data_IF_476869728220
#
_entry.id   IF_476869728220
#
_cell.length_a   1.000
_cell.length_b   1.000
_cell.length_c   1.000
_cell.angle_alpha   90.00
_cell.angle_beta   90.00
_cell.angle_gamma   90.00
#
_symmetry.space_group_name_H-M   'P 1'
#
loop_
_entity.id
_entity.type
_entity.pdbx_description
1 polymer ?
#
# COMPACT_ATOMS: atom_id res chain seq x y z
N UNK A 1 23.70 -8.63 0.71
CA UNK A 1 22.09 -9.16 0.61
C UNK A 1 21.92 -8.40 -0.64
N UNK A 2 21.85 -9.34 -1.99
CA UNK A 2 21.09 -8.62 -3.30
C UNK A 2 19.87 -8.29 -2.91
N UNK A 3 19.09 -7.44 -3.52
CA UNK A 3 17.56 -6.60 -3.55
C UNK A 3 16.93 -7.92 -4.13
N UNK A 4 17.42 -8.20 -5.50
CA UNK A 4 16.26 -9.32 -6.22
C UNK A 4 15.88 -11.26 -5.37
N UNK A 5 17.31 -11.16 -4.72
CA UNK A 5 17.09 -12.53 -3.35
C UNK A 5 15.94 -12.14 -2.06
N UNK A 6 15.97 -10.89 -1.79
CA UNK A 6 14.85 -10.39 -0.95
C UNK A 6 13.58 -10.33 -1.27
N UNK A 7 13.25 -9.81 -2.42
CA UNK A 7 12.13 -10.00 -3.29
C UNK A 7 11.62 -11.51 -3.17
N UNK A 8 12.39 -12.56 -4.50
CA UNK A 8 11.97 -13.97 -4.31
C UNK A 8 11.52 -14.95 -2.74
N UNK A 9 12.10 -13.49 -1.69
CA UNK A 9 11.68 -14.68 -0.76
C UNK A 9 10.67 -13.95 -0.37
N UNK A 10 9.91 -13.24 -0.47
CA UNK A 10 8.98 -12.31 -0.38
C UNK A 10 7.52 -12.93 -1.12
N UNK A 11 8.07 -12.98 -2.37
CA UNK A 11 7.26 -13.94 -3.09
C UNK A 11 7.46 -15.52 -2.61
N UNK A 12 8.05 -15.94 -2.30
CA UNK A 12 8.26 -17.50 -1.11
C UNK A 12 7.78 -17.85 -0.35
N UNK A 13 7.13 -16.75 0.09
CA UNK A 13 6.27 -16.90 1.25
C UNK A 13 4.93 -17.16 1.52
N UNK A 14 4.72 -18.53 1.05
CA UNK A 14 3.59 -19.83 1.29
C UNK A 14 2.92 -19.59 2.32
N UNK A 15 3.33 -19.45 3.73
CA UNK A 15 2.80 -19.11 4.80
C UNK A 15 1.58 -17.84 5.33
N UNK A 16 2.01 -17.39 4.15
CA UNK A 16 1.05 -15.88 4.63
C UNK A 16 -0.22 -16.22 3.18
N UNK A 17 -0.75 -17.45 2.58
CA UNK A 17 -1.65 -17.56 1.40
C UNK A 17 -2.53 -17.45 2.34
N UNK A 18 -2.66 -18.74 3.85
CA UNK A 18 -3.83 -18.77 4.06
C UNK A 18 -4.32 -17.55 4.77
N UNK A 19 -3.58 -16.72 5.93
CA UNK A 19 -4.03 -15.36 6.05
C UNK A 19 -4.27 -14.19 4.92
N UNK A 20 -4.12 -14.45 3.69
CA UNK A 20 -3.99 -13.68 2.51
C UNK A 20 -5.68 -13.79 1.93
N UNK A 21 -5.90 -15.30 2.13
CA UNK A 21 -7.30 -15.64 1.33
C UNK A 21 -8.47 -15.12 2.67
N UNK A 22 -7.84 -15.50 3.63
CA UNK A 22 -9.24 -15.36 4.88
C UNK A 22 -9.20 -13.88 5.04
N UNK A 23 -8.62 -12.58 4.55
CA UNK A 23 -8.91 -11.56 4.62
C UNK A 23 -9.55 -10.74 3.39
N UNK A 24 -8.91 -11.39 2.28
CA UNK A 24 -9.41 -11.11 0.92
C UNK A 24 -11.06 -11.39 0.69
N UNK A 25 -11.56 -12.55 1.75
CA UNK A 25 -12.51 -13.13 1.82
C UNK A 25 -13.72 -12.00 2.29
N UNK A 26 -12.91 -11.52 3.29
CA UNK A 26 -14.12 -10.49 4.36
C UNK A 26 -13.83 -8.99 3.31
N UNK A 27 -12.62 -8.20 2.96
CA UNK A 27 -13.00 -7.11 1.99
C UNK A 27 -13.80 -7.51 0.77
N UNK A 28 -13.80 -8.28 0.35
CA UNK A 28 -14.92 -9.05 -0.83
C UNK A 28 -16.49 -8.86 -0.45
N UNK A 29 -16.88 -9.54 0.64
CA UNK A 29 -18.25 -9.56 0.86
C UNK A 29 -18.38 -8.30 1.63
N UNK A 30 -17.54 -7.21 2.66
CA UNK A 30 -17.91 -5.95 2.74
C UNK A 30 -17.90 -5.11 1.58
N UNK A 31 -17.24 -5.38 0.83
CA UNK A 31 -17.80 -4.44 -0.54
C UNK A 31 -18.64 -5.28 -1.19
N UNK A 32 -19.09 -6.15 -1.41
CA UNK A 32 -19.91 -6.78 -1.81
C UNK A 32 -21.69 -6.86 -1.13
N UNK A 33 -21.94 -6.29 0.25
CA UNK A 33 -22.85 -6.72 0.86
C UNK A 33 -23.96 -6.00 0.10
N UNK A 34 -24.10 -5.15 -0.60
CA UNK A 34 -25.47 -4.12 -0.85
C UNK A 34 -25.00 -3.85 -2.29
N UNK A 35 -25.50 -3.59 -3.15
CA UNK A 35 -25.61 -2.55 -4.37
C UNK A 35 -24.84 -1.16 -3.68
N UNK A 36 -25.34 -0.67 -3.48
CA UNK A 36 -24.71 0.69 -2.56
C UNK A 36 -23.44 0.66 -2.65
N UNK A 37 -22.70 -0.55 -1.57
CA UNK A 37 -21.27 -0.72 -1.04
C UNK A 37 -20.79 -1.26 -2.38
N UNK A 38 -21.47 -1.86 -3.80
CA UNK A 38 -20.32 -2.41 -4.77
C UNK A 38 -20.25 -1.09 -5.57
N UNK A 39 -21.16 -0.16 -5.71
CA UNK A 39 -20.71 1.17 -5.98
C UNK A 39 -19.58 2.08 -5.95
N UNK A 40 -20.27 2.18 -4.47
CA UNK A 40 -18.75 2.76 -3.42
C UNK A 40 -17.42 2.20 -3.62
N UNK A 41 -17.44 0.89 -3.75
CA UNK A 41 -16.24 -0.33 -4.22
C UNK A 41 -15.84 -0.05 -5.55
N UNK A 42 -16.42 0.22 -6.59
CA UNK A 42 -16.09 0.41 -7.65
C UNK A 42 -15.46 1.63 -8.13
N UNK A 43 -15.94 2.68 -7.75
CA UNK A 43 -15.68 3.94 -7.67
C UNK A 43 -13.87 4.41 -6.99
N UNK A 44 -14.28 3.69 -5.30
CA UNK A 44 -12.73 3.50 -4.77
C UNK A 44 -11.27 3.14 -5.66
N UNK A 45 -11.85 1.94 -6.02
CA UNK A 45 -10.92 1.43 -7.42
C UNK A 45 -10.81 2.13 -8.76
N UNK A 46 -11.52 3.55 -8.27
CA UNK A 46 -11.33 3.89 -9.61
C UNK A 46 -11.99 3.77 -10.94
N UNK A 47 -12.72 2.83 -11.42
CA UNK A 47 -13.49 2.20 -12.03
C UNK A 47 -13.68 3.60 -13.27
N UNK A 48 -14.32 4.43 -12.93
CA UNK A 48 -14.72 5.48 -13.48
C UNK A 48 -13.49 6.62 -14.36
N UNK A 49 -12.56 6.22 -14.09
CA UNK A 49 -11.49 7.00 -14.60
C UNK A 49 -10.36 5.82 -15.05
N UNK A 50 -10.66 4.09 -14.88
CA UNK A 50 -9.94 3.13 -15.74
C UNK A 50 -8.55 3.08 -15.10
N UNK A 51 -8.56 3.88 -13.88
CA UNK A 51 -6.84 3.74 -13.52
C UNK A 51 -6.82 3.45 -11.63
N UNK A 52 -6.45 3.17 -10.91
CA UNK A 52 -6.27 2.64 -9.51
C UNK A 52 -6.39 3.91 -9.10
N UNK A 53 -7.01 4.67 -7.73
CA UNK A 53 -6.63 5.56 -6.96
C UNK A 53 -5.41 5.34 -6.44
N UNK A 54 -5.24 4.57 -5.53
CA UNK A 54 -4.18 4.26 -4.46
C UNK A 54 -2.97 4.86 -4.84
N UNK A 55 -2.23 4.34 -6.04
CA UNK A 55 -1.14 5.12 -6.16
C UNK A 55 -0.98 6.36 -6.15
N UNK A 56 -2.06 7.24 -7.11
CA UNK A 56 -2.46 8.36 -7.04
C UNK A 56 -2.43 9.01 -5.56
N UNK A 57 -3.36 8.59 -4.24
CA UNK A 57 -3.56 8.93 -2.83
C UNK A 57 -2.35 8.79 -2.34
N UNK A 58 -1.30 7.98 -2.65
CA UNK A 58 -0.38 8.01 -1.46
C UNK A 58 0.50 9.49 -1.91
N UNK A 59 1.02 9.30 -3.22
CA UNK A 59 1.37 11.23 -3.36
C UNK A 59 1.19 12.04 -2.04
N UNK A 60 0.47 12.39 -1.67
CA UNK A 60 0.22 13.83 -0.54
C UNK A 60 0.76 12.94 1.04
N UNK A 61 0.48 11.80 1.69
CA UNK A 61 1.17 11.34 2.71
C UNK A 61 2.69 11.14 2.80
N UNK A 62 3.00 10.68 1.19
CA UNK A 62 4.31 10.37 1.51
C UNK A 62 5.23 11.78 1.11
N UNK A 63 4.72 12.87 0.28
CA UNK A 63 5.03 14.08 0.13
C UNK A 63 5.22 15.08 1.84
N UNK A 64 4.28 15.08 2.38
CA UNK A 64 3.88 15.46 3.59
C UNK A 64 4.75 15.14 4.86
N UNK A 65 5.08 13.60 4.71
CA UNK A 65 6.00 13.04 5.49
C UNK A 65 7.47 12.91 5.46
N UNK A 66 8.05 13.22 4.28
CA UNK A 66 9.14 13.42 3.67
C UNK A 66 9.34 15.08 4.04
N UNK A 67 8.87 15.58 3.66
CA UNK A 67 8.73 17.67 3.86
C UNK A 67 8.85 17.48 5.91
N UNK A 68 8.15 16.90 6.01
CA UNK A 68 8.25 16.83 7.70
C UNK A 68 9.56 16.28 8.05
N UNK A 69 10.26 15.29 7.94
CA UNK A 69 11.51 15.02 8.47
C UNK A 69 12.65 15.83 8.07
N UNK A 70 12.68 16.45 6.62
CA UNK A 70 13.34 17.57 6.04
C UNK A 70 12.97 18.79 7.33
N UNK A 71 12.05 19.13 7.06
CA UNK A 71 11.99 20.54 8.22
C UNK A 71 12.50 20.28 9.80
N UNK A 72 12.01 18.82 9.77
CA UNK A 72 12.49 18.73 11.51
C UNK A 72 13.96 18.69 11.40
N UNK A 73 14.82 18.14 10.46
CA UNK A 73 16.17 17.97 10.89
C UNK A 73 16.92 19.68 10.25
N UNK A 74 16.22 20.19 9.47
CA UNK A 74 16.90 21.07 8.31
C UNK A 74 16.81 22.92 9.25
N UNK A 75 15.01 23.01 9.11
CA UNK A 75 14.72 23.83 9.17
C UNK A 75 14.29 24.22 11.05
N UNK A 76 14.04 22.81 11.65
CA UNK A 76 13.60 22.86 13.31
C UNK A 76 12.88 23.67 13.24
N UNK A 77 11.79 23.60 12.44
CA UNK A 77 10.15 23.96 12.70
C UNK A 77 9.27 23.21 13.15
N UNK A 78 8.91 22.93 14.82
CA UNK A 78 8.15 22.23 15.61
C UNK A 78 6.62 22.03 14.56
N UNK A 79 6.41 23.90 14.87
CA UNK A 79 4.86 23.99 14.37
C UNK A 79 4.44 23.15 12.80
N UNK A 80 5.49 23.73 11.97
CA UNK A 80 5.07 23.08 10.67
C UNK A 80 5.56 21.54 10.18
N UNK A 81 6.66 20.77 11.18
CA UNK A 81 6.98 18.99 11.45
C UNK A 81 5.33 18.71 11.52
N UNK A 82 4.79 19.09 12.94
CA UNK A 82 4.07 18.22 13.29
C UNK A 82 2.41 18.73 12.48
N UNK A 83 2.40 19.69 11.40
CA UNK A 83 1.18 19.86 10.66
C UNK A 83 1.39 19.43 9.28
N UNK A 84 2.61 18.69 9.03
CA UNK A 84 2.83 17.99 7.75
C UNK A 84 2.97 16.78 8.56
N UNK A 85 3.31 16.33 9.68
CA UNK A 85 2.59 14.65 9.97
C UNK A 85 1.01 14.63 10.10
N UNK A 86 0.16 15.61 10.88
CA UNK A 86 -1.09 15.48 10.75
C UNK A 86 -1.70 15.20 9.71
N UNK A 87 -1.22 16.29 8.40
CA UNK A 87 -1.53 16.07 7.01
C UNK A 87 -1.45 15.10 6.18
N UNK A 88 -0.17 14.46 6.40
CA UNK A 88 -0.08 12.47 6.20
C UNK A 88 -1.15 11.94 6.78
N UNK A 89 -1.09 12.12 8.17
CA UNK A 89 -1.86 10.84 8.48
C UNK A 89 -3.79 11.33 8.21
N UNK A 90 -4.30 12.26 8.16
CA UNK A 90 -5.74 12.89 7.54
C UNK A 90 -5.48 12.61 6.10
N UNK A 91 -4.36 12.34 5.42
CA UNK A 91 -4.54 11.96 4.08
C UNK A 91 -4.30 10.59 3.73
N UNK A 92 -4.12 9.57 4.67
CA UNK A 92 -3.70 8.32 4.63
C UNK A 92 -4.80 7.45 4.75
N UNK A 93 -5.62 7.58 5.03
CA UNK A 93 -7.33 6.68 5.07
C UNK A 93 -7.63 6.31 3.65
N UNK A 94 -7.68 7.51 2.89
CA UNK A 94 -8.24 7.30 1.52
C UNK A 94 -7.06 6.18 0.96
N UNK A 95 -5.80 6.41 1.30
CA UNK A 95 -5.56 5.53 0.25
C UNK A 95 -4.99 3.96 0.90
N UNK A 96 -4.96 4.09 2.46
CA UNK A 96 -5.53 2.67 2.96
C UNK A 96 -6.39 1.98 2.43
N UNK A 97 -7.95 2.25 2.26
CA UNK A 97 -9.33 1.51 2.03
C UNK A 97 -8.69 1.87 0.58
N UNK A 98 -8.50 2.42 -0.50
CA UNK A 98 -8.00 2.51 -1.98
C UNK A 98 -7.15 0.69 -2.25
N UNK A 99 -6.34 0.89 -1.27
CA UNK A 99 -4.52 0.01 -1.41
C UNK A 99 -5.66 -1.48 -0.93
N UNK A 100 -6.40 -1.58 0.32
CA UNK A 100 -7.16 -3.06 0.20
C UNK A 100 -8.01 -3.43 -0.60
N UNK A 101 -9.21 -2.52 -1.12
CA UNK A 101 -9.80 -3.05 -2.54
C UNK A 101 -9.00 -3.49 -3.49
N UNK A 102 -7.79 -2.70 -3.82
CA UNK A 102 -6.59 -3.14 -5.17
C UNK A 102 -6.51 -4.37 -4.87
N UNK A 103 -6.11 -4.56 -3.31
CA UNK A 103 -5.08 -5.69 -2.92
C UNK A 103 -6.33 -6.81 -2.74
N UNK A 104 -7.70 -7.00 -2.75
CA UNK A 104 -8.40 -8.01 -2.66
C UNK A 104 -9.03 -9.05 -4.21
N UNK A 105 -8.42 -7.75 -4.73
CA UNK A 105 -8.80 -8.55 -6.21
C UNK A 105 -6.96 -8.95 -7.05
N UNK A 106 -6.21 -9.43 -6.49
CA UNK A 106 -4.52 -9.74 -6.66
C UNK A 106 -4.76 -11.31 -6.50
N UNK A 107 -4.20 -11.94 -7.72
CA UNK A 107 -3.66 -13.16 -7.51
C UNK A 107 -3.06 -13.52 -6.23
N UNK A 108 -2.43 -14.71 -5.73
CA UNK A 108 -2.06 -15.12 -4.49
C UNK A 108 -0.69 -15.23 -4.38
N UNK A 109 0.04 -14.52 -5.48
CA UNK A 109 1.42 -14.15 -4.99
C UNK A 109 1.64 -12.99 -4.93
N UNK A 110 1.02 -11.99 -5.41
CA UNK A 110 0.86 -10.31 -5.49
C UNK A 110 -0.23 -10.27 -3.92
N UNK A 111 -0.64 -10.60 -3.58
CA UNK A 111 -1.72 -10.69 -2.12
C UNK A 111 -0.28 -10.56 -1.30
N UNK A 112 0.03 -11.86 -1.10
CA UNK A 112 0.95 -12.34 -0.51
C UNK A 112 2.48 -11.10 0.04
N UNK A 113 2.95 -10.79 -1.21
CA UNK A 113 3.73 -9.30 -1.08
C UNK A 113 3.04 -8.52 -0.94
N UNK A 114 1.81 -8.20 -1.17
CA UNK A 114 1.19 -6.98 -0.40
C UNK A 114 0.81 -7.14 0.91
N UNK A 115 0.34 -7.94 1.53
CA UNK A 115 0.62 -8.11 3.46
C UNK A 115 2.01 -7.48 3.48
N UNK A 116 3.51 -7.86 3.25
CA UNK A 116 4.32 -7.17 3.60
C UNK A 116 4.74 -5.74 3.04
N UNK A 117 4.09 -5.42 1.94
CA UNK A 117 3.74 -3.85 1.82
C UNK A 117 3.03 -3.43 2.95
N UNK A 118 1.59 -3.63 3.14
CA UNK A 118 0.98 -3.31 3.91
C UNK A 118 1.48 -3.42 5.24
N UNK A 119 2.29 -4.33 5.62
CA UNK A 119 3.39 -4.25 7.39
C UNK A 119 4.17 -3.33 7.42
N UNK A 120 4.98 -3.13 6.48
CA UNK A 120 5.70 -1.90 6.28
C UNK A 120 5.11 -0.32 6.26
N UNK A 121 4.05 -0.53 5.43
CA UNK A 121 3.60 0.91 5.62
C UNK A 121 3.21 1.07 7.39
N UNK A 122 2.01 0.18 7.87
CA UNK A 122 1.66 -0.28 8.77
C UNK A 122 2.54 0.43 10.19
N UNK A 123 3.86 0.00 10.64
CA UNK A 123 5.02 0.55 10.66
C UNK A 123 4.72 1.88 10.75
N UNK A 124 5.55 2.23 9.14
CA UNK A 124 5.68 3.98 8.95
C UNK A 124 4.22 4.66 9.65
N UNK A 125 2.84 4.56 9.61
CA UNK A 125 1.81 4.93 9.73
C UNK A 125 1.78 5.13 11.63
N UNK A 126 2.43 4.04 11.79
CA UNK A 126 2.11 3.67 13.66
C UNK A 126 3.33 4.99 14.37
N UNK A 127 4.58 4.73 13.88
CA UNK A 127 5.73 6.05 13.91
C UNK A 127 5.61 7.08 13.99
N UNK A 128 4.71 7.52 12.80
CA UNK A 128 4.25 8.95 12.70
C UNK A 128 3.27 9.24 13.71
N UNK A 129 2.07 8.50 13.85
CA UNK A 129 1.34 9.12 14.79
C UNK A 129 1.89 9.05 15.90
N UNK A 130 2.64 8.10 16.72
CA UNK A 130 3.22 8.22 18.09
C UNK A 130 3.85 9.33 17.70
N UNK A 131 4.91 9.86 17.35
CA UNK A 131 5.39 10.93 16.81
C UNK A 131 5.04 12.26 16.45
N UNK A 132 3.66 12.02 16.46
CA UNK A 132 3.06 13.43 16.55
C UNK A 132 2.43 13.75 17.65
N UNK A 133 2.15 12.22 18.67
CA UNK A 133 1.54 12.65 20.11
C UNK A 133 2.70 13.40 20.91
N UNK A 134 3.97 12.92 20.60
CA UNK A 134 5.01 13.15 21.33
C UNK A 134 5.60 14.93 21.17
N UNK A 135 5.02 15.33 20.10
CA UNK A 135 5.52 16.64 19.48
C UNK A 135 4.22 17.64 19.84
N UNK A 136 4.60 18.48 20.60
CA UNK A 136 4.52 19.90 20.76
C UNK A 136 4.52 20.98 19.73
N UNK A 137 3.53 21.57 19.76
CA UNK A 137 3.63 22.80 18.40
C UNK A 137 4.88 24.20 18.84
N UNK A 138 4.76 24.37 19.97
CA UNK A 138 5.22 25.35 20.46
C UNK A 138 7.07 25.57 20.95
N UNK A 139 7.16 23.72 21.81
CA UNK A 139 8.79 23.77 21.70
C UNK A 139 9.43 22.41 20.99
N UNK A 140 10.71 22.45 21.47
CA UNK A 140 11.55 21.16 20.65
C UNK A 140 11.51 19.85 20.88
N UNK A 141 10.86 19.37 20.14
CA UNK A 141 10.44 17.65 20.03
C UNK A 141 11.62 16.95 20.92
N UNK A 142 10.72 15.65 21.98
CA UNK A 142 11.92 14.92 22.07
C UNK A 142 12.67 13.85 21.15
N UNK A 143 13.91 13.46 21.22
CA UNK A 143 14.25 12.83 20.23
C UNK A 143 14.47 11.57 20.17
N UNK A 144 13.01 10.90 20.76
CA UNK A 144 11.97 9.72 20.37
C UNK A 144 11.18 9.94 19.21
N UNK A 145 10.65 11.23 19.21
CA UNK A 145 9.73 12.04 18.50
C UNK A 145 10.43 11.78 17.27
N UNK A 146 11.67 12.34 16.87
CA UNK A 146 12.15 12.61 15.87
C UNK A 146 13.40 11.09 15.18
N UNK A 147 13.18 10.35 16.24
CA UNK A 147 14.09 8.57 15.54
C UNK A 147 12.50 8.29 14.85
N UNK A 148 11.07 8.46 16.09
CA UNK A 148 10.35 7.82 15.31
C UNK A 148 9.89 8.41 13.85
N UNK A 149 9.66 9.41 13.32
CA UNK A 149 9.70 9.98 11.99
C UNK A 149 10.49 9.43 10.85
N UNK A 150 11.70 9.42 11.48
CA UNK A 150 12.94 8.43 10.55
C UNK A 150 12.99 7.23 10.16
N UNK A 151 12.35 6.68 11.34
CA UNK A 151 11.69 5.10 11.11
C UNK A 151 10.67 4.97 10.32
N UNK A 152 9.47 5.69 11.26
CA UNK A 152 8.55 6.33 9.96
C UNK A 152 8.82 6.28 8.14
N UNK A 153 9.07 6.82 7.90
CA UNK A 153 9.71 7.56 6.63
C UNK A 153 9.85 6.42 6.09
N UNK A 154 11.24 6.07 6.43
CA UNK A 154 12.33 4.51 6.15
C UNK A 154 11.12 3.38 5.95
N UNK A 155 10.40 2.70 6.82
CA UNK A 155 9.22 1.96 6.29
C UNK A 155 8.47 2.29 5.62
N UNK A 156 8.08 3.36 5.22
CA UNK A 156 6.98 4.02 3.89
C UNK A 156 7.91 3.55 2.74
N UNK A 157 9.48 4.07 2.63
CA UNK A 157 10.13 3.88 1.58
C UNK A 157 10.55 2.83 1.47
N UNK A 158 10.53 1.54 2.20
CA UNK A 158 10.09 0.54 1.98
C UNK A 158 9.44 -0.16 1.00
N UNK A 159 8.18 0.12 2.08
CA UNK A 159 7.28 -0.18 1.72
C UNK A 159 7.03 0.78 0.36
N UNK A 160 7.25 1.40 -0.38
CA UNK A 160 6.82 1.87 -1.25
C UNK A 160 7.41 0.92 -2.35
N UNK A 161 8.90 0.68 -2.20
CA UNK A 161 10.08 -0.43 -3.26
C UNK A 161 8.98 -1.51 -3.47
N UNK A 162 8.50 -2.01 -1.99
CA UNK A 162 7.54 -3.28 -2.67
C UNK A 162 6.68 -2.91 -3.56
N UNK A 163 6.11 -1.79 -3.33
CA UNK A 163 4.78 -1.56 -4.01
C UNK A 163 5.23 -1.53 -5.61
N UNK A 164 6.09 -0.60 -5.79
CA UNK A 164 7.31 -0.65 -7.14
C UNK A 164 6.89 -2.20 -7.57
N UNK A 165 7.43 -3.11 -6.67
CA UNK A 165 7.70 -4.82 -7.31
C UNK A 165 6.23 -4.90 -7.68
N UNK A 166 5.35 -5.15 -7.17
CA UNK A 166 4.46 -5.42 -7.19
C UNK A 166 3.56 -5.02 -8.33
N UNK A 167 3.58 -3.49 -8.20
CA UNK A 167 2.95 -3.27 -10.02
C UNK A 167 3.75 -3.27 -11.32
N UNK A 168 5.43 -2.91 -10.97
CA UNK A 168 6.07 -3.44 -12.33
C UNK A 168 6.14 -5.45 -12.79
N UNK A 169 6.65 -5.84 -11.81
CA UNK A 169 7.01 -7.09 -12.13
C UNK A 169 5.86 -8.18 -11.84
N UNK A 170 4.97 -8.36 -10.95
CA UNK A 170 3.66 -9.10 -10.66
C UNK A 170 2.66 -8.67 -11.53
N UNK A 171 2.38 -7.95 -11.89
CA UNK A 171 0.91 -7.65 -13.07
C UNK A 171 1.28 -7.87 -14.52
N UNK A 172 2.92 -7.88 -15.21
CA UNK A 172 3.60 -7.83 -16.09
C UNK A 172 3.40 -9.93 -16.38
N UNK A 173 4.15 -9.96 -15.13
CA UNK A 173 4.17 -11.72 -15.00
C UNK A 173 2.33 -12.18 -15.33
N UNK A 174 1.64 -11.75 -14.92
CA UNK A 174 0.08 -11.67 -14.96
C UNK A 174 -0.29 -11.79 -16.03
N UNK A 175 -0.34 -10.73 -16.96
CA UNK A 175 -0.31 -10.21 -18.52
C UNK A 175 0.08 -11.42 -19.06
N UNK A 176 1.34 -11.75 -18.92
CA UNK A 176 2.08 -12.80 -19.83
C UNK A 176 1.68 -13.92 -19.71
N UNK A 177 1.09 -14.67 -18.53
CA UNK A 177 0.51 -15.80 -18.05
C UNK A 177 -0.60 -15.99 -18.84
N UNK A 178 -1.87 -15.07 -18.49
CA UNK A 178 -3.06 -14.68 -19.32
C UNK A 178 -2.94 -14.71 -20.89
N UNK A 179 -1.72 -13.97 -21.41
CA UNK A 179 -1.81 -14.04 -23.17
C UNK A 179 -1.08 -15.41 -23.44
N UNK A 180 -0.40 -16.20 -22.57
CA UNK A 180 0.18 -17.30 -22.65
C UNK A 180 -1.24 -18.92 -22.69
N UNK A 181 -2.04 -18.68 -22.34
CA UNK A 181 -3.22 -19.62 -21.80
C UNK A 181 -3.52 -19.81 -23.35
N UNK A 182 -3.62 -21.08 -23.28
CA UNK A 182 -3.78 -21.94 -24.84
C UNK A 182 -5.48 -21.29 -24.88
N UNK A 183 -5.11 -20.60 -26.39
CA UNK A 183 -6.62 -20.13 -26.93
C UNK A 183 -7.12 -21.54 -27.39
N UNK A 184 -8.60 -22.13 -26.23
CA UNK A 184 -9.12 -23.46 -26.84
C UNK A 184 -9.97 -22.84 -27.93
N UNK A 185 -9.70 -22.93 -28.85
CA UNK A 185 -10.41 -22.56 -30.43
C UNK A 185 -11.68 -23.30 -30.73
N UNK A 186 -12.62 -22.85 -30.26
CA UNK A 186 -14.05 -23.25 -30.25
C UNK A 186 -13.89 -24.02 -31.46
N UNK A 187 -13.60 -23.96 -32.48
CA UNK A 187 -13.51 -24.82 -33.92
C UNK A 187 -13.09 -25.88 -34.19
N UNK A 188 -12.24 -26.88 -32.68
CA UNK A 188 -11.68 -27.62 -32.74
C UNK A 188 -12.24 -28.65 -32.14
N UNK A 189 -13.08 -28.22 -31.10
CA UNK A 189 -13.97 -29.47 -30.34
C UNK A 189 -14.95 -29.57 -31.05
N UNK A 190 -15.55 -29.52 -32.79
CA UNK A 190 -16.54 -30.22 -33.35
C UNK A 190 -16.26 -31.70 -33.85
N UNK A 191 -15.25 -32.29 -33.99
CA UNK A 191 -14.90 -33.91 -34.45
C UNK A 191 -13.82 -34.44 -33.42
N UNK A 192 -14.60 -35.29 -32.47
CA UNK A 192 -14.17 -36.73 -32.60
C UNK A 192 -15.13 -37.18 -31.13
#
# INVERSE_FOLDING_TARGET
>A
MNIGNLFRRIESADQLDGPSTGLQRRILDAASYSPATRKVASILRGSPVEHPLHPALVAVPIGAWTSAVVFDYVAREPKTVRNLILLGLVTTPPALITGWLDWSERNTVARRVGLVHAASNAVGIDAFLVSYFLRSKDSPPPLLARLLSLVGLSAIGIGGAIGGHIVFRLMDDFDTETASAPVLDPALNVVN
#
